data_IF_087438831743
#
_entry.id   IF_087438831743
#
_cell.length_a   1.000
_cell.length_b   1.000
_cell.length_c   1.000
_cell.angle_alpha   90.00
_cell.angle_beta   90.00
_cell.angle_gamma   90.00
#
_symmetry.space_group_name_H-M   'P 1'
#
loop_
_entity.id
_entity.type
_entity.pdbx_description
1 polymer ?
#
# COMPACT_ATOMS: atom_id res chain seq x y z
N UNK A 1 -10.48 3.98 -17.68
CA UNK A 1 -9.38 4.00 -16.56
C UNK A 1 -9.41 2.73 -15.82
N UNK A 2 -8.12 2.02 -15.67
CA UNK A 2 -8.04 0.80 -15.45
C UNK A 2 -7.18 0.03 -13.82
N UNK A 3 -7.07 1.48 -13.31
CA UNK A 3 -6.53 1.37 -11.72
C UNK A 3 -6.20 2.84 -11.21
N UNK A 4 -5.83 2.98 -9.91
CA UNK A 4 -5.35 4.27 -9.46
C UNK A 4 -4.96 4.01 -8.24
N UNK A 5 -3.86 4.67 -8.21
CA UNK A 5 -3.24 4.84 -6.35
C UNK A 5 -2.96 6.35 -6.10
N UNK A 6 -3.38 6.61 -4.57
CA UNK A 6 -3.80 7.53 -3.75
C UNK A 6 -2.39 7.73 -2.97
N UNK A 7 -1.46 8.63 -3.23
CA UNK A 7 -0.51 9.05 -2.17
C UNK A 7 -0.81 10.35 -1.36
N UNK A 8 -0.68 10.07 -0.06
CA UNK A 8 -0.64 11.31 1.13
C UNK A 8 0.85 11.24 1.23
N UNK A 9 1.38 13.03 1.33
CA UNK A 9 2.43 13.44 1.89
C UNK A 9 2.45 12.93 2.99
N UNK A 10 1.72 13.36 3.84
CA UNK A 10 1.89 13.21 4.98
C UNK A 10 0.58 11.60 5.87
N UNK A 11 1.02 10.77 6.31
CA UNK A 11 0.41 9.63 6.50
C UNK A 11 -0.66 10.27 7.95
N UNK A 12 -2.26 9.50 7.71
CA UNK A 12 -3.13 9.41 8.56
C UNK A 12 -2.49 8.57 9.45
N UNK A 13 -2.66 8.90 11.21
CA UNK A 13 -2.93 7.99 12.10
C UNK A 13 -3.36 6.66 12.06
N UNK A 14 -3.18 5.51 12.27
CA UNK A 14 -1.85 5.68 13.16
C UNK A 14 -0.97 5.11 12.60
N UNK A 15 -0.59 5.43 11.33
CA UNK A 15 0.59 5.71 10.57
C UNK A 15 1.67 6.38 11.44
N UNK A 16 2.74 5.77 12.17
CA UNK A 16 3.93 6.54 12.44
C UNK A 16 5.28 5.92 12.46
N UNK A 17 5.40 6.71 10.68
CA UNK A 17 6.89 6.15 10.25
C UNK A 17 7.48 7.52 9.65
N UNK A 18 8.20 8.34 10.53
CA UNK A 18 8.75 9.35 9.73
C UNK A 18 8.97 8.96 8.45
N UNK A 19 9.52 9.68 7.38
CA UNK A 19 10.04 10.06 6.01
C UNK A 19 8.85 8.85 4.82
N UNK A 20 8.38 8.08 5.68
CA UNK A 20 7.38 7.46 4.93
C UNK A 20 6.36 8.59 4.05
N UNK A 21 5.74 8.17 2.93
CA UNK A 21 4.11 8.67 2.67
C UNK A 21 3.39 7.57 2.42
N UNK A 22 2.26 8.08 2.95
CA UNK A 22 0.82 6.36 2.78
C UNK A 22 0.79 6.47 1.85
N UNK A 23 0.79 4.99 0.91
CA UNK A 23 -0.30 4.75 0.33
C UNK A 23 -1.64 4.36 0.62
N UNK A 24 -3.02 5.44 0.28
CA UNK A 24 -4.42 5.80 1.49
C UNK A 24 -4.64 4.46 0.32
N UNK A 25 -4.85 3.99 -1.40
CA UNK A 25 -5.70 3.41 -1.56
C UNK A 25 -4.69 3.07 -3.05
N UNK A 26 -5.04 1.29 -3.31
CA UNK A 26 -4.59 1.04 -5.00
C UNK A 26 -5.88 0.01 -5.09
N UNK A 27 -6.30 0.83 -6.43
CA UNK A 27 -6.99 -0.21 -7.08
C UNK A 27 -6.84 -0.41 -8.41
N UNK A 28 -6.90 -2.16 -8.78
CA UNK A 28 -6.84 -2.15 -10.27
C UNK A 28 -7.96 -3.29 -10.62
N UNK A 29 -8.19 -3.07 -11.89
CA UNK A 29 -9.60 -3.64 -12.57
C UNK A 29 -8.90 -5.52 -12.75
N UNK A 30 -10.00 -5.85 -11.98
CA UNK A 30 -9.88 -7.83 -11.75
C UNK A 30 -9.43 -8.20 -13.04
N UNK A 31 -10.13 -8.07 -14.30
CA UNK A 31 -9.13 -8.43 -15.75
C UNK A 31 -7.51 -7.73 -15.82
N UNK A 32 -7.29 -6.76 -15.19
CA UNK A 32 -5.38 -6.36 -15.07
C UNK A 32 -4.81 -6.89 -14.15
N UNK A 33 -5.42 -7.67 -13.49
CA UNK A 33 -4.86 -8.45 -11.73
C UNK A 33 -3.32 -9.03 -12.88
N UNK A 34 -2.28 -9.28 -12.20
CA UNK A 34 -0.84 -9.86 -12.79
C UNK A 34 -0.57 -9.86 -14.09
N UNK A 35 -0.79 -8.52 -14.38
CA UNK A 35 -0.09 -7.84 -15.65
C UNK A 35 1.22 -6.76 -15.44
N UNK A 36 0.91 -6.79 -13.73
CA UNK A 36 2.38 -5.76 -13.52
C UNK A 36 1.51 -4.24 -13.44
N UNK A 37 0.38 -4.18 -13.67
CA UNK A 37 -0.59 -2.54 -13.49
C UNK A 37 -0.43 -2.12 -11.92
N UNK A 38 -0.60 -2.54 -10.98
CA UNK A 38 -0.26 -2.16 -9.62
C UNK A 38 1.12 -1.79 -9.10
N UNK A 39 1.80 -2.48 -9.79
CA UNK A 39 4.04 -2.52 -9.43
C UNK A 39 3.65 -1.00 -9.66
N UNK A 40 3.04 -0.71 -11.37
CA UNK A 40 3.65 0.22 -12.24
C UNK A 40 3.01 1.52 -11.43
N UNK A 41 2.03 1.16 -10.93
CA UNK A 41 1.16 2.80 -10.44
C UNK A 41 1.42 2.96 -9.31
N UNK A 42 2.23 2.00 -8.12
CA UNK A 42 3.12 2.39 -6.89
C UNK A 42 4.20 3.40 -7.46
N UNK A 43 5.36 2.63 -8.43
CA UNK A 43 6.57 3.14 -9.22
C UNK A 43 6.32 4.65 -9.44
N UNK A 44 5.36 4.77 -10.17
CA UNK A 44 4.38 6.19 -10.41
C UNK A 44 4.13 7.18 -9.47
N UNK A 45 3.69 6.70 -8.44
CA UNK A 45 3.25 7.04 -7.17
C UNK A 45 4.59 7.80 -6.49
N UNK A 46 5.72 6.82 -6.17
CA UNK A 46 6.83 6.96 -5.80
C UNK A 46 7.46 8.39 -6.61
N UNK A 47 7.74 8.18 -7.94
CA UNK A 47 8.00 9.45 -8.58
C UNK A 47 7.58 10.45 -8.47
N UNK A 48 6.35 10.75 -8.80
CA UNK A 48 5.24 11.33 -8.52
C UNK A 48 5.34 12.25 -7.24
N UNK A 49 5.77 12.04 -6.01
CA UNK A 49 5.76 12.69 -4.82
C UNK A 49 7.20 12.76 -4.45
N UNK A 50 8.24 12.10 -5.19
CA UNK A 50 9.20 12.42 -5.02
C UNK A 50 10.08 11.51 -3.55
N UNK A 51 9.34 10.62 -3.00
CA UNK A 51 9.67 9.26 -1.69
C UNK A 51 9.44 8.41 -2.54
N UNK A 52 10.53 7.15 -2.21
CA UNK A 52 10.41 6.00 -2.50
C UNK A 52 9.83 4.81 -1.05
N UNK A 53 9.75 5.84 0.05
CA UNK A 53 9.40 4.99 1.18
C UNK A 53 8.11 5.35 1.43
N UNK A 54 7.11 4.36 1.54
CA UNK A 54 5.82 4.49 1.56
C UNK A 54 5.02 3.44 2.73
N UNK A 55 4.14 3.45 3.35
CA UNK A 55 3.58 2.52 4.01
C UNK A 55 1.93 2.82 4.12
N UNK A 56 1.44 1.61 4.31
CA UNK A 56 -0.33 1.63 4.36
C UNK A 56 -0.60 0.59 5.54
N UNK A 57 -1.54 0.52 5.65
CA UNK A 57 -2.23 -0.74 5.79
C UNK A 57 -3.56 -0.92 5.04
N UNK A 58 -3.18 -2.22 5.32
CA UNK A 58 -4.15 -3.88 4.81
C UNK A 58 -4.87 -4.73 5.70
N UNK A 59 -6.12 -4.95 4.81
CA UNK A 59 -6.90 -5.92 5.43
C UNK A 59 -6.26 -7.50 5.67
N UNK A 60 -6.17 -7.49 7.15
CA UNK A 60 -6.06 -9.07 7.45
C UNK A 60 -6.22 -10.15 6.50
N UNK A 61 -7.66 -10.25 5.69
CA UNK A 61 -7.97 -10.99 5.81
C UNK A 61 -7.74 -11.58 3.65
N UNK A 62 -7.39 -10.03 3.38
CA UNK A 62 -6.90 -10.11 2.21
C UNK A 62 -5.90 -10.77 1.99
N UNK A 63 -5.28 -12.08 1.12
CA UNK A 63 -4.11 -12.67 1.00
C UNK A 63 -3.79 -12.23 -0.28
N UNK A 64 -4.84 -11.52 -1.11
CA UNK A 64 -4.05 -11.44 -2.46
C UNK A 64 -3.24 -10.30 -2.29
N UNK A 65 -3.96 -9.25 -2.05
CA UNK A 65 -3.29 -7.86 -1.83
C UNK A 65 -2.38 -7.95 -0.63
N UNK A 66 -1.88 -8.76 0.72
CA UNK A 66 -0.66 -9.04 1.08
C UNK A 66 0.24 -9.48 0.32
N UNK A 67 0.10 -10.34 -0.66
CA UNK A 67 0.92 -10.85 -1.58
C UNK A 67 1.68 -10.36 -2.44
N UNK A 68 0.55 -9.43 -3.15
CA UNK A 68 1.27 -8.12 -3.73
C UNK A 68 2.28 -7.28 -3.43
N UNK A 69 1.66 -6.76 -1.78
CA UNK A 69 2.39 -5.96 -1.54
C UNK A 69 3.94 -6.73 -0.83
N UNK A 70 3.82 -7.89 -0.60
CA UNK A 70 4.78 -8.60 -0.28
C UNK A 70 6.11 -8.79 -1.50
N UNK A 71 5.20 -9.09 -2.83
CA UNK A 71 5.85 -9.07 -4.10
C UNK A 71 6.89 -8.00 -4.41
N UNK A 72 6.27 -6.67 -3.60
CA UNK A 72 6.86 -5.12 -4.11
C UNK A 72 7.88 -5.07 -3.34
N UNK A 73 8.30 -5.56 -2.57
CA UNK A 73 9.49 -5.32 -1.29
C UNK A 73 8.54 -4.67 -0.17
N UNK A 74 7.44 -5.00 0.20
CA UNK A 74 6.72 -4.24 1.69
C UNK A 74 6.81 -5.52 2.23
N UNK A 75 7.04 -5.16 3.28
CA UNK A 75 6.95 -5.57 4.78
C UNK A 75 6.36 -5.41 5.65
N UNK A 76 5.54 -6.46 6.50
CA UNK A 76 4.50 -6.20 7.65
C UNK A 76 5.56 -5.87 8.45
N UNK A 77 5.08 -4.88 9.16
CA UNK A 77 5.75 -4.42 10.28
C UNK A 77 5.60 -4.91 11.77
N UNK A 78 4.67 -5.73 12.27
CA UNK A 78 3.84 -6.44 13.49
C UNK A 78 2.93 -5.58 13.61
N UNK A 79 2.97 -4.47 13.35
CA UNK A 79 1.73 -3.20 13.91
C UNK A 79 0.16 -3.52 13.27
N UNK A 80 -1.01 -3.92 14.09
CA UNK A 80 -2.04 -3.88 13.78
C UNK A 80 -2.94 -3.29 14.12
N UNK A 81 -4.04 -2.91 13.55
CA UNK A 81 -4.74 -1.96 14.09
C UNK A 81 -6.51 -2.70 13.71
N UNK A 82 -7.86 -2.59 14.36
CA UNK A 82 -8.89 -3.14 14.66
C UNK A 82 -9.78 -1.95 14.07
N UNK A 83 -10.42 -2.30 12.58
CA UNK A 83 -11.13 -1.55 11.87
C UNK A 83 -12.52 -2.48 11.81
N UNK A 84 -13.91 -2.25 11.60
CA UNK A 84 -15.32 -2.27 11.64
C UNK A 84 -15.24 -3.13 10.45
N UNK A 85 -14.51 -3.57 9.42
CA UNK A 85 -14.51 -4.71 8.35
C UNK A 85 -12.94 -5.67 9.14
N UNK A 86 -12.90 -5.84 10.08
CA UNK A 86 -11.58 -6.71 10.95
C UNK A 86 -10.25 -6.05 10.81
N UNK A 87 -9.23 -6.93 11.27
CA UNK A 87 -8.01 -5.95 11.33
C UNK A 87 -7.05 -5.84 10.10
N UNK A 88 -6.44 -4.55 10.35
CA UNK A 88 -5.26 -4.33 9.01
C UNK A 88 -4.40 -4.54 9.64
N UNK A 89 -3.12 -4.81 8.85
CA UNK A 89 -1.94 -4.71 8.76
C UNK A 89 -1.10 -3.78 8.67
N UNK A 90 0.04 -3.21 9.32
CA UNK A 90 0.94 -2.52 8.69
C UNK A 90 1.72 -2.78 7.95
N UNK A 91 2.04 -2.34 6.76
CA UNK A 91 3.53 -2.49 5.93
C UNK A 91 4.08 -1.17 5.31
N UNK A 92 5.37 -1.91 5.59
CA UNK A 92 6.20 -0.53 4.83
C UNK A 92 7.12 -1.18 3.51
N UNK A 93 7.88 -0.42 3.38
CA UNK A 93 8.89 -0.74 1.96
C UNK A 93 10.49 0.27 3.04
N UNK A 94 11.49 -0.63 2.45
CA UNK A 94 12.44 0.32 2.79
C UNK A 94 13.62 0.80 1.94
#
# INVERSE_FOLDING_TARGET
>A
MIGFAELLRTPRPPINRPEAVELASLSVLADRHRHGVGRMLVEAGKQSIGNDRLALWIAGFNDNAQGFYRHIEFHETGRTQTEDMGPELEMINY
#
